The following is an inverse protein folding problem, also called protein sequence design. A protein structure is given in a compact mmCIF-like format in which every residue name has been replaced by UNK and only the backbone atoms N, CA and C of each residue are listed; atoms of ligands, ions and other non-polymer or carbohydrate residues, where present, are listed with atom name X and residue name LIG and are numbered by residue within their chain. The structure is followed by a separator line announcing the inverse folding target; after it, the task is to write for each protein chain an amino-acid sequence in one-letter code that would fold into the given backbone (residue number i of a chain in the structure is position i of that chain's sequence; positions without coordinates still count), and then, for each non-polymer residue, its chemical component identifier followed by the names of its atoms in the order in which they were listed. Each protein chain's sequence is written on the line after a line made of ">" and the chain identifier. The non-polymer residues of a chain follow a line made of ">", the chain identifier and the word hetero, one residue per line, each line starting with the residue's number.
data_IF_110237302838
#
_entry.id   IF_110237302838
#
_cell.length_a   1.000
_cell.length_b   1.000
_cell.length_c   1.000
_cell.angle_alpha   90.00
_cell.angle_beta   90.00
_cell.angle_gamma   90.00
#
_symmetry.space_group_name_H-M   'P 1'
#
loop_
_entity.id
_entity.type
_entity.pdbx_description
1 polymer ?
#
# COMPACT_ATOMS: atom_id res chain seq x y z
N UNK A 1 -1.99 14.59 -13.66
CA UNK A 1 -2.74 14.06 -12.73
C UNK A 1 -2.25 13.88 -11.73
N UNK A 2 -3.19 13.62 -10.48
CA UNK A 2 -2.72 14.08 -9.30
C UNK A 2 -2.84 12.32 -8.69
N UNK A 3 -1.64 11.63 -8.29
CA UNK A 3 -1.73 10.54 -8.11
C UNK A 3 -1.65 10.02 -6.21
N UNK A 4 -2.08 9.71 -5.54
CA UNK A 4 -1.93 8.84 -4.21
C UNK A 4 -0.85 8.11 -4.12
N UNK A 5 -0.19 7.52 -3.75
CA UNK A 5 0.43 6.18 -3.70
C UNK A 5 0.67 5.66 -2.27
N UNK A 6 -0.34 4.99 -1.83
CA UNK A 6 0.06 4.03 -0.26
C UNK A 6 0.29 3.08 -0.19
N UNK A 7 1.21 3.07 0.58
CA UNK A 7 2.25 1.90 1.17
C UNK A 7 2.28 1.53 2.67
N UNK A 8 2.13 0.86 3.02
CA UNK A 8 2.98 0.48 4.80
C UNK A 8 4.53 0.76 4.77
N UNK A 9 4.91 0.68 3.92
CA UNK A 9 6.35 0.87 3.63
C UNK A 9 7.50 1.42 2.96
N UNK A 10 7.85 2.50 3.09
CA UNK A 10 9.10 3.37 2.33
C UNK A 10 10.22 4.39 3.34
N UNK A 11 10.81 4.67 2.76
CA UNK A 11 12.09 5.11 3.16
C UNK A 11 11.87 5.75 4.85
N UNK A 12 13.06 5.69 5.61
CA UNK A 12 14.12 5.36 5.59
C UNK A 12 14.20 3.63 5.96
N UNK A 13 13.12 2.87 5.58
CA UNK A 13 13.01 1.42 5.56
C UNK A 13 13.60 1.06 4.44
N UNK A 14 14.17 0.24 4.22
CA UNK A 14 15.18 0.01 2.70
C UNK A 14 14.95 -1.70 2.70
N UNK A 15 13.79 -2.35 1.77
CA UNK A 15 12.92 -3.20 1.52
C UNK A 15 12.42 -2.87 -0.07
N UNK A 16 12.25 -4.03 -1.21
CA UNK A 16 11.84 -4.10 -2.69
C UNK A 16 10.58 -3.16 -2.50
N UNK A 17 9.60 -3.56 -1.50
CA UNK A 17 8.41 -2.59 -1.94
C UNK A 17 8.83 -1.27 -1.70
N UNK A 18 9.53 -0.77 -0.65
CA UNK A 18 10.04 0.90 -0.58
C UNK A 18 10.45 1.80 -1.67
N UNK A 19 11.84 0.48 -2.47
CA UNK A 19 12.11 0.93 -3.88
C UNK A 19 11.37 1.01 -5.31
N UNK A 20 10.39 0.04 -4.85
CA UNK A 20 9.63 0.19 -6.01
C UNK A 20 8.70 0.92 -6.23
N UNK A 21 8.29 1.70 -4.83
CA UNK A 21 7.38 3.07 -4.53
C UNK A 21 8.41 4.13 -5.08
N UNK A 22 9.06 4.07 -4.95
CA UNK A 22 10.48 5.47 -5.03
C UNK A 22 10.08 5.80 -5.98
N UNK A 23 10.96 4.43 -7.00
CA UNK A 23 11.60 4.13 -8.43
C UNK A 23 10.24 4.60 -9.37
N UNK A 24 8.47 4.18 -9.08
CA UNK A 24 7.56 4.23 -9.20
C UNK A 24 6.91 5.77 -9.15
N UNK A 25 7.26 6.56 -8.06
CA UNK A 25 6.73 8.09 -7.59
C UNK A 25 8.15 8.99 -8.43
N UNK A 26 9.05 8.58 -9.13
CA UNK A 26 10.50 9.24 -9.59
C UNK A 26 9.91 9.65 -11.08
N UNK A 27 9.44 8.39 -11.56
CA UNK A 27 8.98 8.46 -13.12
C UNK A 27 7.77 8.52 -13.26
N UNK A 28 6.72 8.58 -12.42
CA UNK A 28 5.63 9.40 -12.91
C UNK A 28 5.49 10.57 -12.75
N UNK A 29 6.45 11.11 -11.80
CA UNK A 29 6.69 12.74 -11.69
C UNK A 29 7.84 13.11 -12.54
N UNK A 30 8.67 12.81 -13.27
CA UNK A 30 9.30 13.07 -14.56
C UNK A 30 8.25 12.98 -15.69
N UNK A 31 7.27 11.93 -15.52
CA UNK A 31 6.65 12.20 -16.37
C UNK A 31 4.95 12.70 -16.72
N UNK A 32 5.46 14.38 -15.61
CA UNK A 32 4.65 15.31 -15.45
C UNK A 32 2.92 15.15 -14.31
N UNK A 33 3.23 13.90 -13.34
CA UNK A 33 2.28 13.95 -12.89
C UNK A 33 2.40 14.37 -11.48
N UNK A 34 1.75 14.72 -10.30
CA UNK A 34 2.14 15.06 -8.71
C UNK A 34 1.49 13.78 -8.28
N UNK A 35 2.81 13.58 -7.79
CA UNK A 35 2.79 12.24 -7.15
C UNK A 35 2.52 12.30 -5.68
N UNK A 36 1.85 11.90 -5.02
CA UNK A 36 1.69 11.47 -3.13
C UNK A 36 2.10 10.38 -2.42
N UNK A 37 2.63 10.54 -1.51
CA UNK A 37 3.18 9.13 -0.98
C UNK A 37 2.34 9.07 0.46
N UNK A 38 1.43 8.22 0.50
CA UNK A 38 1.07 8.08 1.55
C UNK A 38 1.33 6.90 2.65
N UNK A 39 2.45 7.28 3.34
CA UNK A 39 3.24 6.24 4.43
C UNK A 39 3.19 6.39 5.86
N UNK A 40 3.07 5.53 6.84
CA UNK A 40 3.48 5.42 8.09
C UNK A 40 4.57 6.41 8.78
N UNK A 41 4.51 7.42 9.30
CA UNK A 41 5.39 8.05 10.43
C UNK A 41 6.06 7.17 10.69
N UNK A 42 7.44 7.23 10.68
CA UNK A 42 8.42 7.08 11.48
C UNK A 42 9.51 8.08 12.11
N UNK A 43 9.68 8.03 12.87
CA UNK A 43 11.12 8.80 14.04
C UNK A 43 12.15 9.19 13.51
N UNK A 44 12.63 8.06 12.68
CA UNK A 44 14.21 7.85 11.78
C UNK A 44 13.73 8.50 10.44
N UNK A 45 12.30 9.10 10.26
CA UNK A 45 12.25 9.93 8.72
C UNK A 45 12.15 11.42 9.24
N UNK A 46 13.70 12.10 8.61
CA UNK A 46 14.05 13.12 8.71
C UNK A 46 12.64 14.13 8.62
N UNK A 47 12.89 15.54 7.81
CA UNK A 47 12.20 16.18 7.04
C UNK A 47 11.86 15.67 5.76
N UNK A 48 10.35 15.33 5.50
CA UNK A 48 9.79 15.15 4.68
C UNK A 48 9.68 15.68 3.55
N UNK A 49 10.38 15.45 2.42
CA UNK A 49 9.64 16.15 0.90
C UNK A 49 7.82 16.84 1.21
N UNK A 50 7.41 17.76 0.49
CA UNK A 50 5.47 18.12 0.52
C UNK A 50 5.09 16.48 0.30
N UNK A 51 5.32 16.03 -0.61
CA UNK A 51 4.70 15.16 -1.62
C UNK A 51 4.91 13.63 -0.41
N UNK A 52 5.67 13.83 0.21
CA UNK A 52 5.68 12.27 1.79
C UNK A 52 4.62 12.70 2.99
N UNK A 53 3.42 12.44 3.11
CA UNK A 53 2.57 12.47 3.85
C UNK A 53 2.39 11.33 4.97
N UNK A 54 3.00 11.88 5.43
CA UNK A 54 3.51 11.14 7.26
C UNK A 54 1.95 11.04 7.64
N UNK A 55 1.27 9.46 8.08
CA UNK A 55 0.17 9.25 8.86
C UNK A 55 0.66 8.81 9.83
N UNK A 56 0.48 9.27 11.03
CA UNK A 56 0.17 9.00 12.13
C UNK A 56 0.42 7.21 12.75
N UNK A 57 1.36 6.78 12.97
CA UNK A 57 1.68 5.35 13.48
C UNK A 57 1.99 4.59 14.72
N UNK A 58 1.52 3.24 14.88
CA UNK A 58 2.62 3.00 15.99
C UNK A 58 2.99 1.60 15.86
N UNK A 59 4.30 1.29 16.54
CA UNK A 59 4.43 -0.11 15.84
C UNK A 59 4.37 -1.27 16.16
N UNK A 60 4.30 -2.42 14.89
CA UNK A 60 3.93 -3.62 15.36
C UNK A 60 4.50 -4.18 16.38
N UNK A 61 3.50 -4.81 16.95
CA UNK A 61 4.30 -5.79 18.48
C UNK A 61 4.76 -7.55 17.92
N UNK A 62 4.31 -7.41 16.41
CA UNK A 62 4.54 -8.39 15.60
C UNK A 62 5.87 -8.72 15.23
N UNK A 63 5.86 -7.61 14.26
CA UNK A 63 7.04 -7.13 13.02
C UNK A 63 7.98 -6.02 13.46
N UNK A 64 8.66 -5.94 14.29
CA UNK A 64 9.40 -4.67 14.98
C UNK A 64 10.08 -4.08 14.31
N UNK A 65 10.02 -4.06 12.72
CA UNK A 65 10.47 -3.95 11.63
C UNK A 65 9.32 -2.58 10.65
N UNK A 66 8.42 -3.44 11.37
CA UNK A 66 6.71 -2.75 10.79
C UNK A 66 6.42 -1.51 11.79
N UNK A 67 5.20 -0.95 10.50
CA UNK A 67 4.22 0.46 11.41
C UNK A 67 3.33 0.27 11.17
N UNK A 68 2.16 0.14 12.19
CA UNK A 68 0.31 0.31 11.40
C UNK A 68 0.14 1.60 12.03
N UNK A 69 0.09 1.96 10.50
CA UNK A 69 -0.55 3.77 10.35
C UNK A 69 -2.37 3.23 10.65
N UNK A 70 -2.31 4.69 11.78
CA UNK A 70 -3.50 4.74 12.14
C UNK A 70 -4.31 5.27 11.17
N UNK A 71 -6.16 4.40 10.60
CA UNK A 71 -6.49 4.58 9.65
C UNK A 71 -7.22 5.96 9.79
N UNK A 72 -7.78 6.26 10.81
CA UNK A 72 -8.55 7.47 11.15
C UNK A 72 -7.82 8.93 11.43
N UNK A 73 -7.76 9.80 11.15
CA UNK A 73 -7.80 10.98 11.18
C UNK A 73 -8.76 12.03 10.40
N UNK A 74 -9.93 12.64 10.57
CA UNK A 74 -10.81 13.70 10.13
C UNK A 74 -9.62 14.96 9.31
N UNK A 75 -8.86 15.13 9.79
CA UNK A 75 -7.87 16.52 9.29
C UNK A 75 -7.36 15.93 8.21
N UNK A 76 -6.46 14.55 8.28
CA UNK A 76 -6.03 13.97 7.44
C UNK A 76 -7.00 13.35 6.28
N UNK A 77 -8.12 13.15 6.14
CA UNK A 77 -8.57 13.24 5.47
C UNK A 77 -9.70 14.16 4.17
N UNK A 78 -9.69 15.44 4.96
CA UNK A 78 -9.70 16.29 4.35
C UNK A 78 -8.17 17.04 3.61
N UNK A 79 -7.57 16.91 4.19
CA UNK A 79 -6.18 17.21 3.23
C UNK A 79 -6.71 16.31 2.18
N UNK A 80 -6.47 14.90 2.36
CA UNK A 80 -6.60 14.30 1.22
C UNK A 80 -7.38 14.59 0.54
N UNK A 81 -8.99 14.78 0.37
CA UNK A 81 -9.32 15.66 -0.27
C UNK A 81 -9.18 16.95 -1.13
N UNK A 82 -8.24 17.74 -0.16
CA UNK A 82 -8.19 19.04 -0.70
C UNK A 82 -7.04 18.93 -1.81
N UNK A 83 -5.78 17.09 -2.09
CA UNK A 83 -5.16 17.08 -2.91
C UNK A 83 -5.89 17.02 -4.45
N UNK A 84 -7.22 16.63 -4.63
CA UNK A 84 -7.59 16.20 -5.40
C UNK A 84 -7.90 15.00 -6.41
N UNK A 85 -7.25 14.03 -5.85
CA UNK A 85 -6.59 12.91 -6.41
C UNK A 85 -7.54 11.98 -7.62
N UNK A 86 -7.03 12.18 -8.24
CA UNK A 86 -6.95 11.50 -9.77
C UNK A 86 -7.49 9.58 -9.60
N UNK A 87 -5.86 9.26 -9.35
CA UNK A 87 -6.07 8.01 -8.81
C UNK A 87 -5.27 7.61 -7.01
N UNK A 88 -6.28 6.77 -7.00
CA UNK A 88 -5.49 5.83 -5.92
C UNK A 88 -4.89 4.64 -6.30
N UNK A 89 -3.16 4.36 -5.62
CA UNK A 89 -2.41 3.08 -6.12
C UNK A 89 -1.79 2.93 -4.82
N UNK A 90 -2.58 1.80 -4.48
CA UNK A 90 -2.11 0.60 -3.23
C UNK A 90 -0.99 0.16 -3.67
N UNK A 91 0.07 0.42 -2.80
CA UNK A 91 0.66 -0.84 -3.11
C UNK A 91 1.32 -2.27 -1.90
N UNK A 92 0.67 -2.22 -1.17
CA UNK A 92 0.20 -2.97 0.06
C UNK A 92 -1.36 -2.89 0.35
N UNK A 93 -2.00 -3.98 1.34
CA UNK A 93 -2.94 -4.21 1.72
C UNK A 93 -3.23 -4.29 2.43
N UNK A 94 -2.28 -3.68 3.57
CA UNK A 94 -2.34 -3.94 5.23
C UNK A 94 -3.25 -2.31 5.50
N UNK A 95 -2.42 -1.35 6.50
CA UNK A 95 -3.01 -0.38 7.34
C UNK A 95 -3.55 0.58 5.77
N UNK A 96 -1.96 1.07 5.54
CA UNK A 96 -2.03 2.60 4.49
C UNK A 96 -2.97 2.03 3.08
N UNK A 97 -3.02 0.60 2.73
CA UNK A 97 -3.45 0.17 1.57
C UNK A 97 -4.78 0.18 1.74
N UNK A 98 -5.37 -0.78 3.10
CA UNK A 98 -6.93 -0.40 3.58
C UNK A 98 -7.23 0.90 3.16
N UNK A 99 -6.41 2.06 3.99
CA UNK A 99 -7.22 3.32 3.71
C UNK A 99 -6.66 3.67 2.60
N UNK A 100 -6.18 3.65 1.57
CA UNK A 100 -6.45 4.10 0.40
C UNK A 100 -7.44 3.57 -0.34
N UNK A 101 -8.20 2.40 0.16
CA UNK A 101 -9.71 1.67 -0.74
C UNK A 101 -10.91 2.46 -0.07
N UNK A 102 -10.67 3.16 1.61
CA UNK A 102 -11.10 3.43 1.98
C UNK A 102 -11.72 4.93 0.79
N UNK A 103 -10.46 5.56 0.87
CA UNK A 103 -10.12 6.78 -0.06
C UNK A 103 -10.84 6.65 -1.32
N UNK A 104 -10.46 6.00 -2.01
CA UNK A 104 -11.06 5.32 -3.16
C UNK A 104 -12.76 6.11 -3.03
N UNK A 105 -13.25 4.72 -2.25
CA UNK A 105 -14.38 4.68 -2.23
C UNK A 105 -15.41 5.67 -1.90
N UNK A 106 -14.60 6.28 -0.59
CA UNK A 106 -15.65 7.89 -0.36
C UNK A 106 -15.40 8.61 -0.75
N UNK A 107 -14.44 9.20 -2.02
CA UNK A 107 -14.48 9.89 -2.67
C UNK A 107 -14.51 9.57 -4.06
N UNK A 108 -14.71 8.40 -4.28
CA UNK A 108 -15.36 7.52 -6.34
C UNK A 108 -13.87 7.87 -6.67
N UNK A 109 -12.91 7.83 -6.29
CA UNK A 109 -11.49 8.08 -7.17
C UNK A 109 -11.25 6.48 -7.36
N UNK A 110 -10.75 6.05 -8.61
CA UNK A 110 -10.60 5.04 -9.61
C UNK A 110 -9.21 4.38 -8.71
N UNK A 111 -9.16 3.27 -8.13
CA UNK A 111 -8.12 2.13 -7.43
C UNK A 111 -7.41 1.32 -8.59
N UNK A 112 -5.65 1.44 -8.50
CA UNK A 112 -5.14 0.61 -8.56
C UNK A 112 -4.34 -0.13 -7.67
N UNK A 113 -4.20 -1.23 -7.85
CA UNK A 113 -3.15 -2.13 -6.47
C UNK A 113 -2.17 -2.68 -7.15
N UNK A 114 -0.46 -2.34 -6.62
CA UNK A 114 0.39 -3.32 -7.34
C UNK A 114 0.54 -4.21 -5.92
N UNK A 115 0.62 -5.56 -6.33
CA UNK A 115 0.81 -7.42 -5.48
C UNK A 115 2.16 -7.04 -5.64
N UNK A 116 3.13 -6.71 -4.56
CA UNK A 116 4.30 -7.15 -4.44
C UNK A 116 4.38 -8.42 -3.13
N UNK A 117 3.79 -8.38 -2.89
CA UNK A 117 3.69 -9.83 -1.51
C UNK A 117 3.38 -11.11 -1.76
N UNK A 118 3.96 -12.31 -2.32
CA UNK A 118 3.54 -13.62 -2.36
C UNK A 118 3.41 -14.21 -0.76
N UNK A 119 2.27 -13.32 0.30
CA UNK A 119 2.09 -13.85 1.60
C UNK A 119 2.46 -15.34 1.75
N UNK A 120 2.11 -16.55 0.77
CA UNK A 120 2.47 -17.69 1.10
C UNK A 120 3.96 -18.27 1.42
N UNK A 121 4.88 -17.36 0.85
CA UNK A 121 6.23 -17.25 1.25
C UNK A 121 6.77 -16.74 2.69
N UNK A 122 5.88 -16.44 3.22
CA UNK A 122 6.35 -15.28 4.48
C UNK A 122 5.20 -15.65 5.95
N UNK A 123 4.05 -16.48 5.13
CA UNK A 123 3.04 -17.06 6.36
C UNK A 123 4.05 -17.86 7.80
N UNK A 124 5.21 -18.26 6.88
CA UNK A 124 6.03 -19.04 8.33
C UNK A 124 6.51 -18.63 8.98
N UNK A 125 6.99 -17.36 8.50
CA UNK A 125 7.01 -16.16 9.93
C UNK A 125 6.85 -15.37 10.71
N UNK A 126 5.49 -15.01 10.27
CA UNK A 126 4.35 -14.86 10.85
C UNK A 126 4.08 -15.99 12.06
N UNK A 127 4.57 -15.39 13.01
CA UNK A 127 3.75 -16.39 14.33
C UNK A 127 4.20 -17.51 14.45
N UNK A 128 4.84 -18.22 13.49
CA UNK A 128 5.17 -19.69 13.76
C UNK A 128 4.13 -20.39 12.92
N UNK A 129 3.54 -19.71 11.78
CA UNK A 129 2.58 -19.99 10.92
C UNK A 129 1.62 -20.25 11.40
N UNK A 130 0.82 -20.38 13.03
CA UNK A 130 0.26 -20.51 14.10
C UNK A 130 -1.34 -20.04 13.82
N UNK A 131 -1.29 -18.63 13.22
CA UNK A 131 -2.06 -17.75 13.17
C UNK A 131 -2.96 -17.10 11.97
N UNK A 132 -2.25 -17.78 10.87
CA UNK A 132 -2.70 -17.31 9.53
C UNK A 132 -2.17 -18.41 8.51
N UNK A 133 -3.39 -18.86 7.93
CA UNK A 133 -3.23 -20.06 7.01
C UNK A 133 -2.85 -19.48 5.72
N UNK A 134 -2.39 -20.05 4.53
CA UNK A 134 -2.46 -19.94 3.17
C UNK A 134 -3.76 -19.58 2.56
N UNK A 135 -4.78 -20.57 3.46
CA UNK A 135 -5.60 -20.03 2.79
C UNK A 135 -6.57 -19.02 3.12
N UNK A 136 -6.24 -18.09 4.22
CA UNK A 136 -6.36 -17.14 4.75
C UNK A 136 -5.85 -15.89 4.31
N UNK A 137 -4.60 -15.84 3.54
CA UNK A 137 -3.95 -15.14 2.77
C UNK A 137 -4.62 -15.42 1.63
N UNK A 138 -4.88 -16.51 0.88
CA UNK A 138 -5.30 -16.08 -0.43
C UNK A 138 -6.89 -15.47 -0.47
N UNK A 139 -7.41 -15.66 0.54
CA UNK A 139 -8.65 -15.13 0.42
C UNK A 139 -8.85 -13.60 0.95
N UNK A 140 -7.58 -13.34 1.37
CA UNK A 140 -7.55 -11.63 1.59
C UNK A 140 -6.96 -11.12 0.56
N UNK A 141 -5.88 -11.64 -0.13
CA UNK A 141 -5.60 -11.01 -1.42
C UNK A 141 -6.36 -11.19 -2.66
N UNK A 142 -7.29 -12.16 -2.43
CA UNK A 142 -8.62 -12.16 -3.40
C UNK A 142 -9.30 -11.47 -3.28
N UNK A 143 -9.93 -10.94 -2.11
CA UNK A 143 -10.94 -9.97 -1.71
C UNK A 143 -10.32 -8.34 -2.05
N UNK A 144 -9.07 -7.90 -1.93
CA UNK A 144 -8.63 -7.10 -1.77
C UNK A 144 -8.31 -6.88 -2.90
N UNK A 145 -7.56 -7.47 -4.01
CA UNK A 145 -7.31 -7.50 -5.57
C UNK A 145 -8.63 -7.29 -6.25
N UNK A 146 -9.56 -8.24 -5.48
CA UNK A 146 -10.98 -7.70 -6.87
C UNK A 146 -11.92 -7.00 -6.18
N UNK A 147 -11.66 -5.98 -5.01
CA UNK A 147 -11.88 -4.55 -5.48
C UNK A 147 -10.99 -3.35 -5.41
N UNK A 148 -10.01 -3.48 -6.73
CA UNK A 148 -9.44 -2.35 -7.16
C UNK A 148 -9.88 -2.53 -8.42
N UNK A 149 -10.11 -1.71 -9.17
CA UNK A 149 -10.56 -1.09 -10.76
C UNK A 149 -9.05 -1.76 -11.49
N UNK A 150 -7.91 -1.91 -11.31
CA UNK A 150 -6.98 -2.61 -11.58
C UNK A 150 -5.83 -3.32 -10.39
N UNK A 151 -5.61 -4.56 -10.94
CA UNK A 151 -4.35 -5.06 -10.68
C UNK A 151 -3.25 -5.11 -10.84
N UNK A 152 -1.94 -5.09 -10.69
CA UNK A 152 -0.65 -4.93 -11.16
C UNK A 152 -0.08 -6.02 -10.97
N UNK A 153 -0.06 -7.53 -11.68
CA UNK A 153 1.52 -8.27 -10.84
C UNK A 153 2.91 -8.29 -11.96
N UNK A 154 3.73 -7.85 -10.57
CA UNK A 154 4.60 -7.57 -11.75
C UNK A 154 5.69 -8.69 -11.67
N UNK A 155 5.11 -9.88 -11.84
CA UNK A 155 5.88 -10.88 -12.25
C UNK A 155 4.93 -11.66 -13.19
N UNK A 156 4.98 -12.87 -14.22
CA UNK A 156 4.33 -13.91 -14.16
C UNK A 156 3.59 -14.79 -13.90
N UNK A 157 5.02 -15.13 -12.57
CA UNK A 157 4.31 -16.08 -10.96
C UNK A 157 3.66 -15.61 -10.53
N UNK A 158 3.30 -14.13 -10.43
CA UNK A 158 2.88 -13.33 -9.08
C UNK A 158 1.46 -13.38 -10.16
N UNK A 159 1.33 -12.97 -11.23
CA UNK A 159 0.42 -13.30 -12.48
C UNK A 159 -0.66 -14.62 -12.00
N UNK A 160 0.04 -15.86 -12.40
CA UNK A 160 -0.43 -17.08 -12.62
C UNK A 160 -0.89 -17.19 -10.68
N UNK A 161 -0.47 -17.09 -9.72
CA UNK A 161 -0.54 -17.28 -8.02
C UNK A 161 -2.26 -16.64 -8.56
N UNK A 162 -2.06 -14.91 -8.35
CA UNK A 162 -3.62 -14.19 -8.46
C UNK A 162 -4.23 -14.87 -9.11
N UNK A 163 -4.31 -15.37 -10.43
CA UNK A 163 -5.61 -15.95 -10.92
C UNK A 163 -5.46 -17.38 -10.48
N UNK A 164 -4.62 -18.07 -9.82
CA UNK A 164 -5.21 -19.11 -8.85
C UNK A 164 -6.21 -18.82 -7.62
N UNK A 165 -5.73 -17.82 -7.17
CA UNK A 165 -6.85 -17.46 -6.35
C UNK A 165 -8.15 -16.97 -6.42
N UNK A 166 -8.59 -17.00 -7.70
CA UNK A 166 -9.62 -16.18 -8.39
C UNK A 166 -9.62 -14.61 -8.63
N UNK A 167 -8.49 -14.14 -8.79
CA UNK A 167 -8.57 -12.32 -9.00
C UNK A 167 -8.70 -12.35 -10.76
N UNK A 168 -9.17 -11.81 -11.17
CA UNK A 168 -9.74 -11.15 -12.62
C UNK A 168 -9.68 -10.13 -13.35
#
# INVERSE_FOLDING_TARGET
>A
MNIGLFTDTYFPQINGVGTSVHMLSEELTAMGHNVYIFTPSDPKRGHSSENIISMKSMPCFIIKSFRIGLLYSPQKILEIKNLNLDIVHTQTEFSLGTFGKIISSAFKIPMVHTYHTMYEDYVHYIAHGTLITPAMSHSFSRIFCNSADAVIAPTQKVYDSLRSYGVY
#
